data_IF_187099875170
#
_entry.id   IF_187099875170
#
_cell.length_a   1.000
_cell.length_b   1.000
_cell.length_c   1.000
_cell.angle_alpha   90.00
_cell.angle_beta   90.00
_cell.angle_gamma   90.00
#
_symmetry.space_group_name_H-M   'P 1'
#
loop_
_entity.id
_entity.type
_entity.pdbx_description
1 polymer ?
#
# COMPACT_ATOMS: atom_id res chain seq x y z
N UNK A 1 17.96 -9.64 39.48
CA UNK A 1 17.09 -10.35 41.30
C UNK A 1 15.82 -10.32 40.74
N UNK A 2 15.58 -11.65 40.41
CA UNK A 2 13.73 -11.95 40.43
C UNK A 2 13.23 -12.73 41.26
N UNK A 3 12.01 -12.77 41.53
CA UNK A 3 11.23 -14.18 42.15
C UNK A 3 10.08 -14.21 41.22
N UNK A 4 9.88 -15.77 41.82
CA UNK A 4 8.22 -16.19 40.88
C UNK A 4 7.48 -16.22 41.53
N UNK A 5 6.65 -16.05 41.40
CA UNK A 5 4.90 -15.35 41.92
C UNK A 5 4.01 -16.62 41.31
N UNK A 6 4.29 -18.11 40.94
CA UNK A 6 3.82 -18.94 40.53
C UNK A 6 3.44 -19.31 39.67
N UNK A 7 3.74 -18.14 38.29
CA UNK A 7 3.13 -18.32 36.83
C UNK A 7 4.12 -16.93 35.91
N UNK A 8 5.32 -16.22 36.24
CA UNK A 8 6.12 -15.52 36.28
C UNK A 8 6.94 -15.17 36.95
N UNK A 9 8.66 -15.17 36.02
CA UNK A 9 9.13 -14.30 36.82
C UNK A 9 9.30 -13.12 37.13
N UNK A 10 9.27 -12.10 38.11
CA UNK A 10 9.30 -10.90 38.51
C UNK A 10 10.18 -10.45 38.98
N UNK A 11 10.33 -9.01 38.72
CA UNK A 11 11.62 -8.15 38.97
C UNK A 11 11.53 -7.92 40.78
N UNK A 12 12.52 -8.41 41.53
CA UNK A 12 12.79 -7.51 43.47
C UNK A 12 12.38 -6.62 43.54
N UNK A 13 12.71 -5.80 41.99
CA UNK A 13 13.34 -4.55 42.28
C UNK A 13 11.75 -3.32 41.52
N UNK A 14 11.16 -2.56 42.40
CA UNK A 14 10.20 -1.78 41.96
C UNK A 14 11.34 -0.76 40.38
N UNK A 15 9.52 -0.34 39.95
CA UNK A 15 9.80 0.51 38.10
C UNK A 15 10.79 1.27 38.55
N UNK A 16 10.68 2.47 39.94
CA UNK A 16 11.34 3.66 39.67
C UNK A 16 12.67 2.92 40.31
N UNK A 17 13.45 1.76 40.71
CA UNK A 17 14.63 1.59 41.11
C UNK A 17 15.30 1.92 42.48
N UNK A 18 14.24 2.58 43.27
CA UNK A 18 14.36 3.01 44.57
C UNK A 18 14.01 1.82 45.32
N UNK A 19 13.46 1.00 45.26
CA UNK A 19 12.47 0.05 46.59
C UNK A 19 13.21 -1.20 45.80
N UNK A 20 13.31 -2.37 46.64
CA UNK A 20 13.39 -3.57 46.57
C UNK A 20 12.29 -4.52 47.20
N UNK A 21 11.40 -5.62 46.99
CA UNK A 21 11.21 -6.69 47.66
C UNK A 21 11.77 -7.86 48.31
N UNK A 22 11.68 -7.88 49.29
CA UNK A 22 12.58 -8.48 50.25
C UNK A 22 11.87 -9.91 50.67
N UNK A 23 10.88 -10.25 49.88
CA UNK A 23 9.54 -11.05 50.27
C UNK A 23 8.62 -11.25 51.37
N UNK A 24 8.83 -9.71 52.26
CA UNK A 24 7.46 -9.42 52.88
C UNK A 24 6.94 -8.00 52.97
N UNK A 25 7.85 -7.13 52.66
CA UNK A 25 7.83 -5.43 52.73
C UNK A 25 8.72 -5.11 51.38
N UNK A 26 8.65 -4.28 51.10
CA UNK A 26 9.02 -3.09 50.31
C UNK A 26 10.27 -2.22 50.95
N UNK A 27 11.47 -2.47 50.96
CA UNK A 27 12.60 -2.37 51.32
C UNK A 27 13.60 -0.95 50.46
N UNK A 28 14.03 0.18 50.90
CA UNK A 28 14.18 0.97 50.25
C UNK A 28 15.90 0.53 49.97
N UNK A 29 16.44 0.85 48.83
CA UNK A 29 17.75 0.66 48.46
C UNK A 29 18.62 1.74 48.95
N UNK A 30 19.41 1.55 49.65
CA UNK A 30 20.81 2.56 50.34
C UNK A 30 21.64 3.21 48.78
N UNK A 31 21.23 2.46 47.83
CA UNK A 31 21.73 2.87 46.34
C UNK A 31 20.79 2.59 45.11
N UNK A 32 19.93 3.86 44.66
CA UNK A 32 19.47 3.19 43.59
C UNK A 32 19.90 2.53 42.89
N UNK A 33 19.26 1.22 42.44
CA UNK A 33 19.58 0.39 41.55
C UNK A 33 19.71 0.73 40.07
N UNK A 34 20.16 1.14 38.94
CA UNK A 34 20.22 1.59 37.80
C UNK A 34 18.81 0.76 37.21
N UNK A 35 17.70 0.74 36.92
CA UNK A 35 16.83 0.07 36.07
C UNK A 35 17.24 0.23 34.84
N UNK A 36 17.62 0.55 33.51
CA UNK A 36 17.20 0.62 32.67
C UNK A 36 15.73 0.49 32.19
N UNK A 37 15.83 2.22 32.45
CA UNK A 37 14.25 2.58 32.09
C UNK A 37 13.47 1.92 30.61
N UNK A 38 14.24 1.25 30.03
CA UNK A 38 13.73 0.60 28.60
C UNK A 38 14.49 -0.71 28.77
N UNK A 39 13.82 -1.36 28.52
CA UNK A 39 14.56 -2.81 27.80
C UNK A 39 13.70 -2.76 26.95
N UNK A 40 13.85 -2.90 25.68
CA UNK A 40 13.43 -3.31 24.30
C UNK A 40 12.32 -4.55 24.40
N UNK A 41 10.87 -4.56 24.84
CA UNK A 41 10.62 -5.85 25.15
C UNK A 41 10.83 -7.16 23.57
N UNK A 42 11.08 -6.46 22.50
CA UNK A 42 11.18 -7.25 21.64
C UNK A 42 13.12 -6.99 20.82
N UNK A 43 14.07 -7.77 20.80
CA UNK A 43 15.41 -7.80 20.57
C UNK A 43 15.08 -6.33 18.96
N UNK A 44 16.47 -5.30 19.11
CA UNK A 44 16.21 -4.61 18.02
C UNK A 44 15.97 -5.59 16.41
N UNK A 45 15.10 -5.34 15.52
CA UNK A 45 15.97 -6.17 14.48
C UNK A 45 16.85 -4.99 13.45
N UNK A 46 17.47 -6.06 12.84
CA UNK A 46 18.76 -5.47 12.14
C UNK A 46 18.70 -6.11 10.69
N UNK A 47 18.86 -4.53 9.76
CA UNK A 47 18.54 -4.43 8.60
C UNK A 47 19.98 -5.53 7.82
N UNK A 48 19.38 -6.27 7.10
CA UNK A 48 20.73 -7.16 6.15
C UNK A 48 21.21 -6.60 4.83
N UNK A 49 22.02 -6.98 3.97
CA UNK A 49 21.85 -7.20 2.77
C UNK A 49 20.91 -6.94 1.70
N UNK A 50 19.33 -7.45 2.25
CA UNK A 50 18.13 -7.35 1.46
C UNK A 50 17.72 -6.44 1.93
N UNK A 51 17.98 -5.34 2.73
CA UNK A 51 17.28 -4.36 3.35
C UNK A 51 17.09 -3.26 2.14
N UNK A 52 18.33 -2.80 2.02
CA UNK A 52 18.73 -1.38 0.95
C UNK A 52 17.91 -1.75 -0.76
N UNK A 53 18.37 -2.81 -1.06
CA UNK A 53 17.77 -3.04 -2.34
C UNK A 53 16.11 -2.88 -2.26
N UNK A 54 15.37 -4.32 -1.23
CA UNK A 54 14.34 -3.92 -1.19
C UNK A 54 13.64 -2.56 -1.00
N UNK A 55 14.02 -2.04 -0.20
CA UNK A 55 13.78 -0.11 0.50
C UNK A 55 13.84 0.48 -1.29
N UNK A 56 15.04 0.58 -2.15
CA UNK A 56 14.93 0.80 -3.22
C UNK A 56 13.88 0.58 -4.19
N UNK A 57 13.69 -0.90 -4.43
CA UNK A 57 13.20 -1.16 -5.44
C UNK A 57 11.11 -1.14 -4.95
N UNK A 58 11.15 -1.00 -3.65
CA UNK A 58 10.14 -0.51 -3.41
C UNK A 58 9.52 1.17 -3.46
N UNK A 59 10.97 2.38 -3.20
CA UNK A 59 11.01 3.34 -3.03
C UNK A 59 10.56 3.91 -5.07
N UNK A 60 11.59 2.85 -5.59
CA UNK A 60 11.45 3.28 -7.25
C UNK A 60 10.00 3.03 -7.47
N UNK A 61 9.78 1.86 -7.94
CA UNK A 61 8.58 1.42 -8.13
C UNK A 61 7.19 2.32 -6.94
N UNK A 62 6.71 2.56 -6.37
CA UNK A 62 5.73 3.75 -5.85
C UNK A 62 6.29 5.16 -6.18
N UNK A 63 7.99 5.81 -6.50
CA UNK A 63 7.70 6.81 -7.19
C UNK A 63 7.12 6.83 -8.56
N UNK A 64 7.37 6.15 -9.39
CA UNK A 64 6.91 5.47 -10.75
C UNK A 64 5.27 5.51 -10.66
N UNK A 65 4.73 4.79 -10.10
CA UNK A 65 3.50 5.06 -9.59
C UNK A 65 2.70 6.38 -9.22
N UNK A 66 3.44 7.12 -8.77
CA UNK A 66 3.32 8.76 -7.73
C UNK A 66 3.30 9.75 -9.47
N UNK A 67 4.63 9.42 -10.68
CA UNK A 67 4.36 10.05 -11.79
C UNK A 67 3.09 9.62 -12.36
N UNK A 68 2.90 8.34 -12.48
CA UNK A 68 2.16 7.98 -13.36
C UNK A 68 0.45 8.95 -13.18
N UNK A 69 0.50 8.43 -11.75
CA UNK A 69 -0.91 9.18 -11.57
C UNK A 69 -1.29 10.43 -11.62
N UNK A 70 -0.14 11.07 -11.33
CA UNK A 70 0.23 12.86 -11.94
C UNK A 70 -0.29 12.75 -13.12
N UNK A 71 0.20 11.93 -14.35
CA UNK A 71 -0.15 12.32 -15.73
C UNK A 71 -1.03 11.37 -16.17
N UNK A 72 -1.90 10.41 -15.24
CA UNK A 72 -2.88 10.28 -15.77
C UNK A 72 -4.12 10.55 -16.00
N UNK A 73 -4.77 11.90 -15.09
CA UNK A 73 -5.62 12.56 -15.42
C UNK A 73 -5.44 13.60 -16.77
N UNK A 74 -4.59 13.56 -17.28
CA UNK A 74 -3.70 14.64 -18.45
C UNK A 74 -3.72 13.32 -19.79
N UNK A 75 -3.81 12.24 -19.66
CA UNK A 75 -3.81 11.31 -20.70
C UNK A 75 -5.24 11.28 -21.27
N UNK A 76 -6.22 11.12 -20.03
CA UNK A 76 -7.08 10.16 -19.78
C UNK A 76 -8.49 11.43 -19.92
N UNK A 77 -8.49 12.33 -19.67
CA UNK A 77 -8.95 13.36 -19.52
C UNK A 77 -9.70 13.48 -21.23
N UNK A 78 -9.13 13.65 -21.75
CA UNK A 78 -9.32 13.69 -23.78
C UNK A 78 -10.45 12.53 -24.22
N UNK A 79 -9.91 11.55 -23.70
CA UNK A 79 -10.40 9.98 -24.00
C UNK A 79 -11.99 10.29 -22.93
N UNK A 80 -11.46 10.48 -21.73
CA UNK A 80 -13.15 10.21 -21.01
C UNK A 80 -14.64 11.32 -21.61
N UNK A 81 -13.87 12.83 -22.05
CA UNK A 81 -14.70 13.43 -22.21
C UNK A 81 -14.95 12.93 -24.07
N UNK A 82 -14.49 11.83 -24.50
CA UNK A 82 -14.64 11.28 -25.96
C UNK A 82 -15.87 9.86 -25.57
N UNK A 83 -15.89 9.49 -24.87
CA UNK A 83 -16.26 8.84 -24.28
C UNK A 83 -17.64 9.18 -23.91
N UNK A 84 -18.00 9.82 -22.97
CA UNK A 84 -19.04 10.68 -22.44
C UNK A 84 -20.12 11.54 -23.55
N UNK A 85 -19.15 12.01 -24.54
CA UNK A 85 -20.11 12.15 -26.07
C UNK A 85 -20.65 11.61 -27.20
N UNK A 86 -19.98 10.38 -26.59
CA UNK A 86 -20.74 9.23 -27.58
C UNK A 86 -21.70 8.93 -26.51
N UNK A 87 -21.46 8.43 -25.12
CA UNK A 87 -22.56 7.80 -24.64
C UNK A 87 -23.72 8.98 -24.42
N UNK A 88 -23.78 10.39 -24.65
CA UNK A 88 -24.75 11.02 -24.78
C UNK A 88 -25.79 11.09 -25.98
N UNK A 89 -24.47 10.62 -27.24
CA UNK A 89 -25.16 11.01 -28.26
C UNK A 89 -26.02 9.32 -28.08
N UNK A 90 -25.97 8.59 -28.00
CA UNK A 90 -26.16 7.30 -27.72
C UNK A 90 -28.00 7.30 -27.30
N UNK A 91 -27.51 8.38 -26.12
CA UNK A 91 -28.96 8.11 -25.26
C UNK A 91 -29.53 9.06 -26.28
N UNK A 92 -29.29 10.26 -26.61
CA UNK A 92 -30.40 11.26 -27.32
C UNK A 92 -31.13 10.23 -27.96
N UNK A 93 -30.40 9.32 -29.35
CA UNK A 93 -30.81 8.88 -30.10
C UNK A 93 -31.83 7.64 -29.13
N UNK A 94 -31.36 7.47 -28.39
CA UNK A 94 -32.56 6.82 -27.61
C UNK A 94 -33.42 7.45 -26.90
N UNK A 95 -33.35 8.39 -26.53
CA UNK A 95 -34.68 9.66 -26.23
C UNK A 95 -36.13 9.59 -27.22
N UNK A 96 -37.30 9.55 -26.98
CA UNK A 96 -38.38 10.07 -27.43
C UNK A 96 -37.89 11.61 -28.37
N UNK A 97 -38.31 12.26 -29.29
CA UNK A 97 -38.23 13.58 -29.55
C UNK A 97 -38.76 14.59 -29.00
N UNK A 98 -38.20 15.25 -28.35
CA UNK A 98 -38.55 16.02 -27.18
C UNK A 98 -38.23 16.10 -25.75
N UNK A 99 -37.69 14.67 -25.71
CA UNK A 99 -37.39 14.39 -23.98
C UNK A 99 -35.78 14.38 -23.97
N UNK A 100 -35.04 15.49 -24.33
CA UNK A 100 -33.74 15.85 -24.34
C UNK A 100 -33.53 15.70 -22.30
N UNK A 101 -32.27 15.49 -22.05
CA UNK A 101 -31.63 15.49 -20.93
C UNK A 101 -31.39 16.88 -20.53
N UNK A 102 -31.58 17.16 -19.12
CA UNK A 102 -31.46 18.38 -18.80
C UNK A 102 -30.25 19.77 -19.05
N UNK A 103 -30.97 21.08 -19.65
CA UNK A 103 -29.65 21.79 -19.46
C UNK A 103 -28.65 21.64 -18.61
N UNK A 104 -27.42 21.51 -18.87
CA UNK A 104 -26.16 21.18 -18.15
C UNK A 104 -25.79 20.12 -17.10
N UNK A 105 -26.87 18.97 -18.24
CA UNK A 105 -26.42 17.70 -17.68
C UNK A 105 -25.33 17.03 -17.96
N UNK A 106 -24.96 17.76 -19.47
CA UNK A 106 -23.70 16.88 -19.74
C UNK A 106 -22.39 17.49 -19.48
N UNK A 107 -22.57 18.85 -18.92
CA UNK A 107 -21.21 19.27 -18.08
C UNK A 107 -20.91 18.94 -17.37
N UNK A 108 -22.09 18.86 -16.22
CA UNK A 108 -21.89 18.14 -14.82
C UNK A 108 -21.19 16.52 -14.95
N UNK A 109 -22.30 16.02 -15.63
CA UNK A 109 -21.22 14.42 -15.88
C UNK A 109 -20.11 14.36 -16.68
N UNK A 110 -19.71 15.49 -17.23
CA UNK A 110 -18.40 15.46 -17.81
C UNK A 110 -17.09 15.90 -17.04
N UNK A 111 -18.10 16.87 -15.77
CA UNK A 111 -17.14 17.64 -14.86
C UNK A 111 -16.75 16.30 -13.61
N UNK A 112 -17.72 15.53 -13.15
CA UNK A 112 -17.82 14.56 -12.28
C UNK A 112 -16.95 13.45 -12.77
N UNK A 113 -17.19 13.42 -14.36
CA UNK A 113 -15.85 11.73 -14.67
C UNK A 113 -14.57 12.31 -14.58
N UNK A 114 -14.42 13.79 -14.88
CA UNK A 114 -13.26 14.20 -15.22
C UNK A 114 -12.08 14.53 -13.72
N UNK A 115 -13.45 14.96 -12.63
CA UNK A 115 -13.42 15.09 -11.12
C UNK A 115 -13.10 13.93 -10.54
N UNK A 116 -13.38 12.71 -11.18
CA UNK A 116 -13.07 11.16 -10.22
C UNK A 116 -11.73 11.11 -10.29
N UNK A 117 -11.43 11.18 -11.88
CA UNK A 117 -9.68 11.04 -11.95
C UNK A 117 -8.81 11.66 -11.16
N UNK A 118 -9.38 12.96 -10.95
CA UNK A 118 -8.08 13.87 -10.01
C UNK A 118 -8.04 13.26 -8.70
N UNK A 119 -9.59 12.87 -8.05
CA UNK A 119 -9.69 12.39 -6.95
C UNK A 119 -8.87 10.68 -6.87
N UNK A 120 -8.94 10.37 -8.17
CA UNK A 120 -7.86 8.80 -7.89
C UNK A 120 -6.74 9.02 -8.17
N UNK A 121 -6.23 10.52 -8.82
CA UNK A 121 -4.83 10.68 -8.42
C UNK A 121 -3.87 10.96 -7.56
N UNK A 122 -5.15 12.14 -6.55
CA UNK A 122 -4.84 12.59 -5.22
C UNK A 122 -4.03 10.95 -4.75
N UNK A 123 -5.46 10.13 -4.72
CA UNK A 123 -5.42 9.46 -3.38
C UNK A 123 -4.45 8.44 -4.08
N UNK A 124 -3.99 8.13 -5.37
CA UNK A 124 -2.72 7.10 -5.64
C UNK A 124 -1.70 8.05 -5.51
N UNK A 125 -1.36 9.41 -5.17
CA UNK A 125 -0.07 10.00 -5.09
C UNK A 125 -0.02 9.24 -3.44
N UNK A 126 -0.93 9.87 -3.17
CA UNK A 126 -0.86 10.28 -1.11
C UNK A 126 -0.25 8.22 -0.82
N UNK A 127 -0.88 7.44 -1.51
CA UNK A 127 -0.73 6.66 -1.17
C UNK A 127 0.74 6.13 -1.54
N UNK A 128 1.65 6.36 -2.89
CA UNK A 128 2.44 6.37 -2.78
C UNK A 128 2.93 7.19 -2.05
N UNK A 129 3.14 8.55 -1.59
CA UNK A 129 4.21 9.16 -0.52
C UNK A 129 4.10 8.27 0.26
N UNK A 130 2.94 8.05 1.08
CA UNK A 130 3.11 7.15 2.36
C UNK A 130 3.55 6.13 2.21
N UNK A 131 4.23 5.40 0.83
CA UNK A 131 4.76 3.67 0.91
C UNK A 131 6.52 4.18 0.67
N UNK A 132 6.76 5.43 -0.01
CA UNK A 132 7.63 5.66 -0.01
C UNK A 132 9.06 6.30 1.41
N UNK A 133 7.84 6.92 1.89
CA UNK A 133 8.45 7.22 3.46
C UNK A 133 8.39 6.38 4.78
N UNK A 134 7.31 5.12 4.59
CA UNK A 134 7.65 3.84 5.12
C UNK A 134 8.24 3.07 5.08
N UNK A 135 8.70 2.70 3.14
CA UNK A 135 10.03 1.94 2.90
C UNK A 135 11.47 2.82 3.27
N UNK A 136 11.86 3.94 3.26
CA UNK A 136 12.71 5.08 4.04
C UNK A 136 12.48 4.27 5.30
N UNK A 137 11.44 4.57 5.79
CA UNK A 137 11.14 4.55 7.53
C UNK A 137 11.31 3.37 7.98
N UNK A 138 11.21 2.18 7.23
CA UNK A 138 10.67 0.40 8.27
C UNK A 138 9.70 0.42 8.32
N UNK A 139 8.72 1.40 8.36
CA UNK A 139 7.27 0.61 8.80
C UNK A 139 6.81 -0.48 8.93
N UNK A 140 6.66 -1.24 10.01
CA UNK A 140 6.41 -3.09 9.89
C UNK A 140 5.40 -3.14 9.45
N UNK A 141 4.38 -2.16 9.70
CA UNK A 141 2.74 -2.37 9.53
C UNK A 141 2.49 -1.67 8.32
N UNK A 142 3.35 -0.90 7.65
CA UNK A 142 3.44 -0.81 6.06
C UNK A 142 4.02 -1.46 5.17
N UNK A 143 4.97 -2.41 5.73
CA UNK A 143 5.37 -3.31 4.97
C UNK A 143 4.28 -4.41 4.44
N UNK A 144 3.40 -4.87 5.38
CA UNK A 144 1.88 -5.68 5.36
C UNK A 144 1.70 -5.29 4.21
N UNK A 145 1.17 -3.39 4.57
CA UNK A 145 -0.18 -2.94 3.47
C UNK A 145 0.25 -2.83 1.96
N UNK A 146 2.18 -2.71 1.64
CA UNK A 146 2.43 -2.65 0.42
C UNK A 146 2.39 -4.04 0.03
N UNK A 147 2.77 -5.20 0.81
CA UNK A 147 2.57 -6.59 0.37
C UNK A 147 1.26 -6.39 -0.22
N UNK A 148 0.22 -6.49 0.49
CA UNK A 148 -1.63 -6.40 0.00
C UNK A 148 -1.72 -5.71 -1.17
N UNK A 149 -0.95 -4.49 -1.48
CA UNK A 149 -1.51 -3.36 -2.54
C UNK A 149 -0.35 -3.96 -4.17
N UNK A 150 0.44 -4.48 -3.89
CA UNK A 150 1.22 -5.00 -4.92
C UNK A 150 1.11 -6.46 -5.07
N UNK A 151 0.15 -7.12 -4.07
CA UNK A 151 -0.56 -8.58 -4.48
C UNK A 151 -1.81 -8.19 -5.24
N UNK A 152 -2.56 -7.34 -4.66
CA UNK A 152 -3.91 -6.96 -5.94
C UNK A 152 -2.95 -6.18 -7.20
N UNK A 153 -1.93 -5.45 -7.59
CA UNK A 153 -1.12 -5.32 -8.60
C UNK A 153 -0.97 -6.82 -9.32
N UNK A 154 -0.72 -7.80 -8.60
CA UNK A 154 0.09 -9.08 -9.06
C UNK A 154 -1.44 -10.03 -9.55
N UNK A 155 -2.75 -9.64 -9.04
CA UNK A 155 -3.89 -10.27 -8.89
C UNK A 155 -4.51 -9.54 -10.19
N UNK A 156 -4.47 -8.76 -10.55
CA UNK A 156 -4.94 -7.72 -12.11
C UNK A 156 -3.52 -8.05 -12.59
N UNK A 157 -2.77 -8.50 -13.01
CA UNK A 157 -2.19 -8.66 -14.18
C UNK A 157 -2.32 -10.01 -14.52
N UNK A 158 -2.78 -11.45 -13.33
CA UNK A 158 -3.28 -12.59 -13.94
C UNK A 158 -4.32 -12.63 -14.51
N UNK A 159 -5.40 -11.59 -14.21
CA UNK A 159 -6.57 -11.35 -14.78
C UNK A 159 -6.60 -10.58 -16.36
N UNK A 160 -5.63 -9.70 -16.47
CA UNK A 160 -4.93 -9.27 -17.87
C UNK A 160 -4.10 -10.76 -18.71
N UNK A 161 -3.43 -11.69 -18.10
CA UNK A 161 -2.81 -12.71 -18.50
C UNK A 161 -4.09 -13.41 -18.94
N UNK A 162 -5.29 -13.81 -18.51
CA UNK A 162 -6.56 -14.91 -18.90
C UNK A 162 -7.10 -14.00 -19.71
N UNK A 163 -7.19 -12.63 -19.87
CA UNK A 163 -8.40 -11.80 -20.70
C UNK A 163 -7.03 -12.35 -22.45
N UNK A 164 -5.93 -12.19 -22.33
CA UNK A 164 -5.03 -12.04 -23.15
C UNK A 164 -5.27 -13.51 -23.63
N UNK A 165 -5.37 -14.82 -23.02
CA UNK A 165 -5.14 -16.60 -23.26
C UNK A 165 -6.43 -16.34 -23.66
N UNK A 166 -7.76 -15.35 -23.70
CA UNK A 166 -9.07 -15.87 -23.61
C UNK A 166 -8.94 -15.01 -25.33
N UNK A 167 -8.34 -14.59 -25.75
CA UNK A 167 -8.59 -13.70 -27.10
C UNK A 167 -9.06 -12.35 -26.79
N UNK A 168 -8.86 -11.80 -25.69
CA UNK A 168 -9.68 -10.60 -25.14
C UNK A 168 -10.95 -10.53 -24.93
N UNK A 169 -11.88 -11.56 -25.16
CA UNK A 169 -13.48 -11.37 -25.24
C UNK A 169 -13.65 -11.51 -23.62
N UNK A 170 -12.74 -11.29 -22.44
CA UNK A 170 -13.14 -10.47 -21.31
C UNK A 170 -13.09 -8.61 -21.11
N UNK A 171 -11.98 -8.12 -21.84
CA UNK A 171 -12.33 -6.72 -22.07
C UNK A 171 -13.06 -6.18 -23.25
N UNK A 172 -13.43 -7.47 -24.29
CA UNK A 172 -14.13 -7.08 -25.06
C UNK A 172 -16.14 -6.70 -25.00
N UNK A 173 -16.25 -7.56 -24.27
CA UNK A 173 -17.79 -7.92 -22.72
C UNK A 173 -17.75 -6.24 -22.00
N UNK A 174 -16.95 -5.38 -21.65
CA UNK A 174 -16.99 -4.02 -20.87
C UNK A 174 -17.44 -3.33 -21.95
N UNK A 175 -18.08 -1.90 -21.24
CA UNK A 175 -18.82 -1.13 -21.72
C UNK A 175 -18.05 0.04 -22.34
N UNK A 176 -16.86 0.16 -21.60
CA UNK A 176 -16.27 1.15 -21.82
C UNK A 176 -14.94 0.21 -21.96
N UNK A 177 -13.81 0.56 -23.34
CA UNK A 177 -12.94 0.09 -23.59
C UNK A 177 -11.53 0.98 -23.41
N UNK A 178 -10.81 1.29 -22.86
CA UNK A 178 -9.41 1.90 -22.79
C UNK A 178 -8.86 2.17 -23.42
N UNK A 179 -8.04 3.37 -23.73
CA UNK A 179 -7.16 2.77 -25.00
C UNK A 179 -6.40 1.67 -24.87
N UNK A 180 -5.59 1.32 -26.21
CA UNK A 180 -4.53 0.23 -26.41
C UNK A 180 -3.57 0.53 -25.74
N UNK A 181 -2.86 1.85 -25.46
CA UNK A 181 -1.83 1.90 -24.42
C UNK A 181 -1.69 1.75 -22.98
N UNK A 182 -3.82 1.80 -22.22
CA UNK A 182 -3.07 0.65 -20.91
C UNK A 182 -3.04 -0.58 -21.00
N UNK A 183 -3.06 -1.16 -21.61
CA UNK A 183 -2.64 -2.52 -21.48
C UNK A 183 -1.48 -2.61 -21.58
N UNK A 184 -0.87 -1.87 -22.46
CA UNK A 184 0.93 -2.19 -22.60
C UNK A 184 1.42 -1.49 -21.04
N UNK A 185 0.79 -0.34 -20.52
CA UNK A 185 1.18 -0.34 -19.68
C UNK A 185 0.89 -0.89 -17.93
N UNK A 186 -0.42 -1.87 -17.77
CA UNK A 186 -1.14 -2.70 -16.69
C UNK A 186 -0.27 -3.87 -17.05
N UNK A 187 0.34 -4.51 -18.77
CA UNK A 187 1.55 -4.90 -18.43
C UNK A 187 2.97 -5.38 -18.16
N UNK A 188 3.24 -4.35 -17.98
CA UNK A 188 4.71 -3.92 -18.26
C UNK A 188 4.76 -3.77 -16.44
N UNK A 189 3.29 -2.89 -15.93
CA UNK A 189 3.53 -2.80 -14.43
C UNK A 189 3.07 -3.87 -13.51
N UNK A 190 2.30 -4.89 -14.14
CA UNK A 190 2.14 -6.42 -13.63
C UNK A 190 3.30 -7.26 -13.26
N UNK A 191 3.97 -7.33 -14.33
CA UNK A 191 5.57 -8.04 -14.09
C UNK A 191 6.72 -7.15 -12.98
N UNK A 192 6.29 -6.06 -12.83
CA UNK A 192 6.97 -5.67 -11.80
C UNK A 192 6.46 -5.80 -10.29
N UNK A 193 5.01 -5.94 -10.28
CA UNK A 193 4.12 -6.19 -9.04
C UNK A 193 4.21 -7.49 -8.51
N UNK A 194 4.78 -8.15 -9.56
CA UNK A 194 4.72 -9.75 -9.27
C UNK A 194 6.36 -10.05 -9.07
N UNK A 195 7.29 -9.43 -9.51
CA UNK A 195 8.66 -9.49 -9.12
C UNK A 195 8.82 -9.17 -7.74
N UNK A 196 7.97 -7.76 -7.24
CA UNK A 196 7.83 -7.05 -6.01
C UNK A 196 7.10 -8.04 -4.89
N UNK A 197 6.16 -8.44 -5.24
CA UNK A 197 5.57 -9.77 -4.33
C UNK A 197 6.32 -10.62 -4.22
N UNK A 198 6.40 -11.10 -4.57
CA UNK A 198 7.29 -12.22 -4.64
C UNK A 198 8.88 -12.21 -4.14
N UNK A 199 9.49 -10.85 -4.30
CA UNK A 199 10.40 -10.77 -3.50
C UNK A 199 10.62 -10.49 -2.18
N UNK A 200 9.37 -9.73 -1.66
CA UNK A 200 8.69 -9.40 -0.60
C UNK A 200 8.30 -10.14 0.41
N UNK A 201 7.85 -11.46 -0.38
CA UNK A 201 7.23 -12.86 0.03
C UNK A 201 8.36 -13.43 0.99
N UNK A 202 9.28 -13.54 -0.14
CA UNK A 202 10.74 -14.20 0.52
C UNK A 202 11.48 -13.39 1.56
N UNK A 203 11.26 -12.11 1.39
CA UNK A 203 12.01 -11.30 2.17
C UNK A 203 11.87 -11.34 3.76
N UNK A 204 9.92 -11.69 4.10
CA UNK A 204 9.40 -12.00 5.25
C UNK A 204 9.30 -13.44 5.48
N UNK A 205 9.60 -14.25 4.61
CA UNK A 205 9.43 -15.94 5.18
C UNK A 205 10.92 -15.92 5.81
N UNK A 206 11.76 -15.38 5.13
CA UNK A 206 13.70 -15.68 5.50
C UNK A 206 14.22 -14.93 6.62
N UNK A 207 13.51 -13.99 6.40
CA UNK A 207 14.43 -12.56 7.39
C UNK A 207 13.41 -11.88 7.97
N UNK A 208 12.25 -11.65 7.64
CA UNK A 208 11.07 -10.98 8.46
C UNK A 208 10.90 -9.12 7.75
N UNK A 209 9.89 -8.46 8.06
CA UNK A 209 9.45 -7.53 7.67
C UNK A 209 10.89 -6.54 7.46
N UNK A 210 10.80 -5.47 6.20
CA UNK A 210 11.75 -5.58 5.39
C UNK A 210 13.22 -6.00 5.13
N UNK A 211 13.15 -7.23 4.86
CA UNK A 211 14.35 -8.21 5.26
C UNK A 211 15.34 -7.80 6.68
N UNK A 212 14.53 -7.32 7.64
CA UNK A 212 15.51 -7.31 8.61
C UNK A 212 15.13 -8.52 9.62
N UNK A 213 16.42 -8.86 9.67
CA UNK A 213 16.09 -10.06 10.77
C UNK A 213 16.32 -9.88 12.50
N UNK A 214 16.03 -10.78 13.25
CA UNK A 214 15.99 -10.40 14.42
C UNK A 214 16.47 -10.68 15.27
N UNK A 215 17.48 -10.14 15.86
CA UNK A 215 19.15 -10.51 16.95
C UNK A 215 18.29 -11.16 18.00
N UNK A 216 18.84 -12.45 18.25
CA UNK A 216 18.55 -13.04 19.55
C UNK A 216 19.83 -13.19 20.29
#
# INVERSE_FOLDING_TARGET
>A
MYYWDGQRWLSTLSPDGRHRWNGSAWEALAVPAYVPAYQPTRPPRQPTSWTRPLQIAVIAWYAQSAVYEVFLPFWMGGYMSQVMQQSVQRQQNAYPPGEGPPPGFNEMMSSLMTGSLWIGAFIGISIAVVAIVAAWKRWVWAYYAILVLVGFGMLGFVYNLIDLAAGGALSAAQAVRPPQWTHVVAYISGVVDAALFVSMLVALVRRGPWAMRRVS
#
